data_IF_840059150118
#
_entry.id   IF_840059150118
#
_cell.length_a   1.000
_cell.length_b   1.000
_cell.length_c   1.000
_cell.angle_alpha   90.00
_cell.angle_beta   90.00
_cell.angle_gamma   90.00
#
_symmetry.space_group_name_H-M   'P 1'
#
loop_
_entity.id
_entity.type
_entity.pdbx_description
1 polymer ?
#
# COMPACT_ATOMS: atom_id res chain seq x y z
N UNK A 1 27.39 3.79 9.16
CA UNK A 1 26.94 2.68 9.89
C UNK A 1 26.61 2.06 8.19
N UNK A 2 27.24 0.08 8.37
CA UNK A 2 26.63 -0.12 6.95
C UNK A 2 25.65 -1.52 7.20
N UNK A 3 24.81 -1.23 5.69
CA UNK A 3 23.88 -2.54 6.10
C UNK A 3 24.07 -3.58 5.04
N UNK A 4 23.83 -4.92 5.51
CA UNK A 4 23.95 -6.11 4.05
C UNK A 4 22.42 -6.24 3.75
N UNK A 5 22.90 -5.95 2.42
CA UNK A 5 22.23 -5.83 0.94
C UNK A 5 22.23 -7.13 0.06
N UNK A 6 21.22 -7.96 0.25
CA UNK A 6 21.09 -9.54 -1.07
C UNK A 6 20.43 -9.39 -1.99
N UNK A 7 21.13 -9.59 -2.58
CA UNK A 7 20.16 -9.62 -4.20
C UNK A 7 19.23 -10.62 -4.65
N UNK A 8 18.60 -10.90 -5.80
CA UNK A 8 18.03 -11.77 -6.21
C UNK A 8 18.85 -12.97 -6.69
N UNK A 9 20.15 -13.13 -6.49
CA UNK A 9 20.53 -14.34 -6.53
C UNK A 9 20.95 -14.96 -5.21
N UNK A 10 20.66 -14.31 -4.21
CA UNK A 10 20.99 -14.65 -2.73
C UNK A 10 22.55 -14.19 -2.46
N UNK A 11 22.69 -12.96 -3.50
CA UNK A 11 24.38 -12.94 -2.82
C UNK A 11 24.44 -11.55 -1.68
N UNK A 12 24.75 -11.78 -0.65
CA UNK A 12 25.20 -10.80 0.05
C UNK A 12 26.26 -9.97 0.11
N UNK A 13 26.19 -8.62 0.07
CA UNK A 13 27.26 -7.42 0.14
C UNK A 13 26.93 -6.90 1.41
N UNK A 14 28.00 -6.20 2.11
CA UNK A 14 27.55 -4.73 2.84
C UNK A 14 28.01 -3.78 2.33
N UNK A 15 27.41 -2.32 2.57
CA UNK A 15 26.90 -1.18 1.64
C UNK A 15 26.86 -0.28 2.77
N UNK A 16 27.75 0.65 2.22
CA UNK A 16 27.49 1.76 3.74
C UNK A 16 26.11 2.29 3.34
N UNK A 17 25.10 3.22 4.42
CA UNK A 17 23.79 3.65 4.10
C UNK A 17 23.71 4.27 3.03
N UNK A 18 24.82 5.61 3.33
CA UNK A 18 25.18 6.73 1.99
C UNK A 18 25.02 6.76 0.96
N UNK A 19 25.74 5.28 0.41
CA UNK A 19 25.68 4.73 -1.21
C UNK A 19 24.49 4.36 -1.35
N UNK A 20 23.65 3.64 -0.52
CA UNK A 20 21.83 3.41 -0.77
C UNK A 20 21.21 4.48 -0.59
N UNK A 21 21.09 5.48 0.00
CA UNK A 21 20.67 6.74 -0.48
C UNK A 21 20.68 7.36 -1.83
N UNK A 22 22.35 7.63 -2.13
CA UNK A 22 22.36 8.13 -3.54
C UNK A 22 21.81 7.29 -4.41
N UNK A 23 21.94 5.88 -4.52
CA UNK A 23 21.69 4.88 -5.50
C UNK A 23 20.27 4.75 -5.80
N UNK A 24 19.26 5.65 -4.53
CA UNK A 24 17.86 5.14 -4.61
C UNK A 24 17.36 6.78 -5.18
N UNK A 25 17.95 7.52 -5.03
CA UNK A 25 18.12 9.47 -5.48
C UNK A 25 18.61 9.02 -6.92
N UNK A 26 19.59 8.98 -7.13
CA UNK A 26 20.15 8.32 -8.75
C UNK A 26 19.80 7.72 -9.83
N UNK A 27 18.74 6.73 -9.20
CA UNK A 27 18.03 5.97 -9.88
C UNK A 27 16.49 5.94 -9.51
N UNK A 28 15.70 7.15 -9.01
CA UNK A 28 14.55 7.20 -8.75
C UNK A 28 13.96 5.56 -8.32
N UNK A 29 14.51 5.13 -6.88
CA UNK A 29 13.78 3.73 -6.65
C UNK A 29 13.28 4.09 -5.75
N UNK A 30 12.18 3.11 -5.00
CA UNK A 30 11.34 3.68 -3.99
C UNK A 30 11.85 2.50 -3.05
N UNK A 31 11.46 2.49 -1.50
CA UNK A 31 11.93 1.62 -0.76
C UNK A 31 10.76 1.00 0.17
N UNK A 32 10.74 -0.58 -0.12
CA UNK A 32 9.41 -0.88 1.17
C UNK A 32 10.22 -0.94 2.49
N UNK A 33 9.40 -1.10 3.32
CA UNK A 33 9.66 -1.33 4.65
C UNK A 33 10.51 -2.81 5.13
N UNK A 34 10.53 -3.30 4.38
CA UNK A 34 11.24 -4.65 4.63
C UNK A 34 12.73 -4.13 3.64
N UNK A 35 13.02 -2.99 3.58
CA UNK A 35 14.24 -2.87 2.09
C UNK A 35 14.47 -2.96 0.81
N UNK A 36 13.30 -3.81 -0.01
CA UNK A 36 12.94 -4.15 -1.05
C UNK A 36 13.25 -2.60 -2.03
N UNK A 37 14.09 -2.88 -2.81
CA UNK A 37 14.07 -1.51 -3.86
C UNK A 37 13.01 -1.59 -5.03
N UNK A 38 12.28 -1.22 -5.42
CA UNK A 38 11.35 -0.90 -6.47
C UNK A 38 11.75 0.91 -7.60
N UNK A 39 11.26 -0.18 -8.62
CA UNK A 39 12.44 1.01 -10.26
C UNK A 39 10.65 2.30 -9.79
N UNK A 40 10.85 2.88 -10.04
CA UNK A 40 9.42 4.18 -10.24
C UNK A 40 9.26 4.48 -11.82
N UNK A 41 10.36 4.07 -13.14
CA UNK A 41 10.21 4.75 -14.16
C UNK A 41 9.03 3.88 -14.89
N UNK A 42 9.02 2.53 -14.43
CA UNK A 42 7.51 1.84 -15.26
C UNK A 42 6.93 1.42 -14.44
N UNK A 43 5.39 2.04 -15.09
CA UNK A 43 4.17 1.41 -14.43
C UNK A 43 4.08 -0.02 -14.54
N UNK A 44 3.60 -1.38 -13.28
CA UNK A 44 4.05 -2.41 -13.81
C UNK A 44 2.31 -3.01 -14.19
N UNK A 45 2.25 -4.06 -15.00
CA UNK A 45 1.06 -4.31 -15.20
C UNK A 45 -0.28 -4.69 -14.19
N UNK A 46 0.32 -5.44 -13.00
CA UNK A 46 -0.40 -5.42 -11.69
C UNK A 46 -0.95 -3.96 -11.10
N UNK A 47 -0.08 -3.59 -11.38
CA UNK A 47 0.11 -1.94 -10.59
C UNK A 47 -1.51 -1.36 -11.70
N UNK A 48 -1.67 -1.38 -13.08
CA UNK A 48 -2.24 -0.67 -13.74
C UNK A 48 -3.97 -1.18 -13.43
N UNK A 49 -3.59 -2.58 -13.63
CA UNK A 49 -4.54 -3.40 -13.08
C UNK A 49 -5.52 -2.73 -11.97
N UNK A 50 -4.67 -2.96 -10.76
CA UNK A 50 -4.67 -2.63 -9.20
C UNK A 50 -5.66 -0.91 -9.06
N UNK A 51 -4.89 -0.11 -9.75
CA UNK A 51 -5.24 1.13 -10.06
C UNK A 51 -6.94 1.48 -10.57
N UNK A 52 -6.98 1.02 -12.27
CA UNK A 52 -8.49 0.94 -12.47
C UNK A 52 -9.32 0.05 -11.66
N UNK A 53 -9.11 -0.74 -10.80
CA UNK A 53 -10.12 -2.23 -10.26
C UNK A 53 -10.50 -1.39 -8.38
N UNK A 54 -9.49 0.03 -7.97
CA UNK A 54 -9.57 0.83 -6.86
C UNK A 54 -10.11 1.98 -7.59
N UNK A 55 -10.32 2.84 -8.61
CA UNK A 55 -10.64 3.65 -8.76
C UNK A 55 -12.03 3.49 -9.48
N UNK A 56 -12.46 2.05 -10.16
CA UNK A 56 -14.14 1.92 -10.51
C UNK A 56 -14.63 1.43 -8.93
N UNK A 57 -14.16 0.58 -8.02
CA UNK A 57 -14.26 0.63 -6.80
C UNK A 57 -14.89 2.33 -5.80
N UNK A 58 -13.73 2.86 -6.21
CA UNK A 58 -14.41 4.38 -5.45
C UNK A 58 -15.74 5.03 -6.10
N UNK A 59 -15.55 4.91 -7.69
CA UNK A 59 -17.14 5.14 -8.05
C UNK A 59 -18.37 5.03 -7.70
N UNK A 60 -18.42 3.42 -7.50
CA UNK A 60 -19.53 2.69 -7.44
C UNK A 60 -19.61 2.68 -6.04
N UNK A 61 -18.80 2.96 -4.85
CA UNK A 61 -19.07 3.45 -3.47
C UNK A 61 -19.49 4.94 -3.26
N UNK A 62 -19.36 5.75 -4.33
CA UNK A 62 -19.97 7.20 -3.89
C UNK A 62 -20.86 7.13 -4.69
N UNK A 63 -21.48 6.80 -6.06
CA UNK A 63 -22.83 6.23 -6.32
C UNK A 63 -23.53 5.63 -5.32
N UNK A 64 -23.05 4.16 -4.34
CA UNK A 64 -24.03 3.87 -3.29
C UNK A 64 -24.36 5.24 -2.38
N UNK A 65 -23.05 5.73 -1.89
CA UNK A 65 -23.49 6.66 -1.16
C UNK A 65 -24.94 7.78 -1.70
N UNK A 66 -24.59 8.20 -2.61
CA UNK A 66 -25.64 8.59 -3.24
C UNK A 66 -26.89 8.72 -3.57
N UNK A 67 -27.39 7.20 -3.77
CA UNK A 67 -28.26 6.66 -3.85
C UNK A 67 -28.83 6.39 -2.20
N UNK A 68 -27.90 5.57 -1.50
CA UNK A 68 -28.92 5.98 0.05
C UNK A 68 -29.41 7.17 0.55
N UNK A 69 -28.82 7.77 0.01
CA UNK A 69 -28.09 9.43 0.80
C UNK A 69 -29.99 9.94 -0.25
N UNK A 70 -30.50 9.53 -1.13
CA UNK A 70 -31.74 10.01 -2.19
C UNK A 70 -33.06 8.44 -1.84
N UNK A 71 -33.04 8.12 -0.58
CA UNK A 71 -33.82 6.83 -0.23
C UNK A 71 -33.46 5.41 -1.06
N UNK A 72 -33.25 5.78 -2.20
CA UNK A 72 -32.76 4.88 -3.36
C UNK A 72 -32.14 3.82 -2.64
N UNK A 73 -33.09 2.92 -2.32
CA UNK A 73 -32.40 1.40 -1.77
C UNK A 73 -32.06 0.48 -2.34
N UNK A 74 -32.58 0.47 -3.72
CA UNK A 74 -33.08 -0.83 -4.29
C UNK A 74 -31.53 -0.25 -5.58
N UNK A 75 -31.45 0.47 -5.83
CA UNK A 75 -29.82 1.17 -6.65
C UNK A 75 -28.59 1.44 -5.57
N UNK A 76 -29.09 1.29 -4.31
CA UNK A 76 -28.16 1.45 -3.54
C UNK A 76 -27.55 0.31 -3.38
N UNK A 77 -28.38 -0.75 -3.16
CA UNK A 77 -28.30 -2.18 -3.06
C UNK A 77 -26.67 -2.32 -4.24
N UNK A 78 -27.70 -2.02 -5.47
CA UNK A 78 -27.03 -3.26 -6.84
C UNK A 78 -25.41 -1.71 -6.68
N UNK A 79 -25.29 -0.86 -6.29
CA UNK A 79 -24.08 -0.15 -6.54
C UNK A 79 -23.02 -1.17 -5.37
N UNK A 80 -24.06 -1.29 -3.84
CA UNK A 80 -23.00 -1.95 -2.77
C UNK A 80 -22.81 -3.32 -3.37
N UNK A 81 -23.28 -4.10 -3.79
CA UNK A 81 -22.32 -5.49 -4.77
C UNK A 81 -21.51 -5.10 -5.60
N UNK A 82 -21.53 -4.31 -6.58
CA UNK A 82 -20.25 -3.74 -7.45
C UNK A 82 -19.22 -3.16 -6.40
N UNK A 83 -19.41 -2.69 -5.24
CA UNK A 83 -18.73 -2.25 -5.18
C UNK A 83 -17.58 -2.95 -4.56
N UNK A 84 -18.42 -3.85 -3.84
CA UNK A 84 -18.19 -5.10 -3.12
C UNK A 84 -17.03 -5.79 -4.11
N UNK A 85 -17.69 -6.69 -5.22
CA UNK A 85 -16.92 -7.24 -5.95
C UNK A 85 -15.78 -6.59 -6.55
N UNK A 86 -15.59 -5.42 -6.75
CA UNK A 86 -13.92 -4.44 -6.81
C UNK A 86 -12.82 -5.02 -5.75
N UNK A 87 -13.93 -4.94 -4.42
CA UNK A 87 -12.82 -5.20 -3.13
C UNK A 87 -12.79 -6.50 -3.30
N UNK A 88 -13.44 -7.82 -3.93
CA UNK A 88 -13.10 -8.98 -3.98
C UNK A 88 -11.67 -9.18 -4.76
N UNK A 89 -11.89 -8.15 -5.82
CA UNK A 89 -10.58 -8.78 -7.11
C UNK A 89 -9.72 -8.17 -6.66
N UNK A 90 -9.62 -7.08 -5.89
CA UNK A 90 -8.48 -6.14 -5.62
C UNK A 90 -7.82 -7.33 -4.21
N UNK A 91 -8.23 -7.50 -3.61
CA UNK A 91 -8.18 -8.61 -2.23
C UNK A 91 -7.35 -9.86 -2.84
N UNK A 92 -8.12 -10.50 -3.78
CA UNK A 92 -7.64 -11.73 -4.63
C UNK A 92 -6.32 -11.91 -5.27
N UNK A 93 -6.31 -10.04 -5.93
CA UNK A 93 -4.96 -10.29 -6.69
C UNK A 93 -3.87 -10.06 -5.75
N UNK A 94 -4.07 -9.34 -4.66
CA UNK A 94 -2.99 -8.96 -4.03
C UNK A 94 -3.06 -10.82 -3.24
N UNK A 95 -3.52 -11.70 -3.04
CA UNK A 95 -3.50 -12.90 -2.56
C UNK A 95 -2.64 -13.66 -3.48
N UNK A 96 -3.32 -13.62 -4.51
CA UNK A 96 -2.65 -14.53 -5.61
C UNK A 96 -0.85 -14.11 -5.61
N UNK A 97 -0.72 -12.89 -5.75
CA UNK A 97 1.34 -12.47 -5.38
C UNK A 97 1.63 -13.38 -4.59
N UNK A 98 1.05 -13.96 -3.54
CA UNK A 98 1.57 -14.74 -2.75
C UNK A 98 1.99 -15.98 -2.84
N UNK A 99 1.12 -16.30 -4.26
CA UNK A 99 1.50 -17.86 -4.81
C UNK A 99 2.46 -17.94 -5.34
N UNK A 100 3.20 -19.22 -4.86
CA UNK A 100 4.04 -19.28 -6.35
C UNK A 100 3.84 -19.78 -7.63
N UNK A 101 2.68 -20.40 -8.10
CA UNK A 101 1.97 -21.16 -9.17
C UNK A 101 1.73 -19.94 -9.87
N UNK A 102 1.03 -18.47 -9.01
CA UNK A 102 0.64 -17.75 -10.24
C UNK A 102 1.93 -17.04 -11.08
N UNK A 103 1.72 -16.80 -12.21
CA UNK A 103 2.56 -16.50 -13.34
C UNK A 103 3.23 -15.44 -12.63
N UNK A 104 2.83 -14.03 -11.81
CA UNK A 104 3.09 -12.64 -11.38
C UNK A 104 3.73 -12.68 -9.76
N UNK A 105 3.59 -14.27 -9.27
CA UNK A 105 3.91 -14.63 -7.64
C UNK A 105 4.93 -14.06 -7.71
N UNK A 106 5.61 -13.46 -6.25
CA UNK A 106 6.45 -13.07 -6.01
C UNK A 106 6.95 -12.74 -4.55
N UNK A 107 7.13 -13.75 -3.40
CA UNK A 107 6.58 -13.69 -2.30
C UNK A 107 7.04 -12.36 -1.39
N UNK A 108 8.33 -12.17 -2.32
CA UNK A 108 9.34 -10.80 -1.29
C UNK A 108 8.17 -9.28 -1.81
N UNK A 109 7.64 -9.24 -3.03
CA UNK A 109 6.88 -8.30 -3.12
C UNK A 109 5.66 -8.42 -2.52
N UNK A 110 4.88 -9.35 -1.79
CA UNK A 110 3.92 -9.57 -0.78
C UNK A 110 4.03 -9.32 0.21
N UNK A 111 5.46 -9.58 0.94
CA UNK A 111 5.91 -9.44 2.23
C UNK A 111 6.23 -7.54 2.03
N UNK A 112 6.29 -7.26 1.01
CA UNK A 112 6.93 -5.68 0.61
C UNK A 112 5.85 -5.17 1.13
N UNK A 113 4.51 -5.50 0.40
CA UNK A 113 3.23 -4.56 0.91
C UNK A 113 2.92 -4.65 2.00
N UNK A 114 3.18 -5.88 2.86
CA UNK A 114 2.51 -5.97 3.99
C UNK A 114 3.10 -5.27 5.33
N UNK A 115 4.68 -5.19 4.92
CA UNK A 115 4.82 -4.81 6.16
C UNK A 115 5.60 -3.08 6.01
N UNK A 116 5.17 -2.47 4.64
CA UNK A 116 5.12 -1.60 4.19
C UNK A 116 3.53 -1.14 4.77
N UNK A 117 2.25 -1.36 4.63
CA UNK A 117 1.06 -1.33 4.90
C UNK A 117 0.83 -1.40 6.75
N UNK A 118 2.10 -2.32 7.83
CA UNK A 118 2.06 -2.48 8.62
C UNK A 118 2.92 -1.20 9.52
N UNK A 119 4.00 -0.62 8.78
CA UNK A 119 4.50 0.30 8.75
C UNK A 119 3.72 1.87 8.76
N UNK A 120 3.21 2.23 7.91
CA UNK A 120 2.39 2.87 7.71
C UNK A 120 1.07 3.08 8.87
N UNK A 121 0.88 1.87 9.49
CA UNK A 121 -0.32 2.19 10.23
C UNK A 121 0.19 2.45 11.59
N UNK A 122 1.45 1.87 12.34
CA UNK A 122 2.09 1.99 13.14
C UNK A 122 2.16 3.31 12.86
N UNK A 123 3.00 4.49 12.38
CA UNK A 123 3.94 5.82 12.14
C UNK A 123 2.55 6.51 12.27
N UNK A 124 1.12 6.05 11.59
CA UNK A 124 -0.07 6.97 11.86
C UNK A 124 -0.28 6.91 13.23
N UNK A 125 -0.78 5.59 13.87
CA UNK A 125 -0.63 5.69 15.47
C UNK A 125 0.12 6.27 16.49
N UNK A 126 1.38 6.52 16.27
CA UNK A 126 2.22 7.35 16.66
C UNK A 126 2.16 8.82 16.33
N UNK A 127 2.15 9.18 15.23
CA UNK A 127 1.47 10.45 15.23
C UNK A 127 0.08 11.10 15.52
N UNK A 128 -0.93 10.49 15.64
CA UNK A 128 -2.11 10.34 16.01
C UNK A 128 -2.04 10.87 17.73
N UNK A 129 -1.11 9.91 18.35
CA UNK A 129 -0.89 10.17 19.75
C UNK A 129 -0.21 11.46 20.13
N UNK A 130 1.06 11.82 19.61
CA UNK A 130 1.79 12.78 19.70
C UNK A 130 1.29 13.42 19.09
N UNK A 131 -0.18 14.32 18.36
CA UNK A 131 -1.11 15.02 18.44
C UNK A 131 -2.11 15.56 19.32
N UNK A 132 -2.68 14.43 19.96
CA UNK A 132 -3.22 14.24 20.88
C UNK A 132 -2.97 14.69 22.21
N UNK A 133 -1.83 14.23 22.61
CA UNK A 133 -0.69 14.64 23.74
C UNK A 133 -0.60 16.07 23.40
N UNK A 134 -0.45 16.68 22.51
CA UNK A 134 -0.03 17.87 22.32
C UNK A 134 -1.40 18.73 23.16
N UNK A 135 -3.00 18.47 22.08
CA UNK A 135 -3.73 19.11 22.28
C UNK A 135 -4.09 18.60 23.66
N UNK A 136 -3.95 17.94 24.25
CA UNK A 136 -4.44 17.83 25.69
C UNK A 136 -3.35 18.45 26.76
N UNK A 137 -1.92 18.88 26.52
CA UNK A 137 -1.45 19.15 27.05
C UNK A 137 -1.54 20.81 27.18
N UNK A 138 -1.58 21.60 25.90
CA UNK A 138 -2.14 22.83 25.57
C UNK A 138 -3.53 22.81 26.26
N UNK A 139 -4.75 22.21 26.58
CA UNK A 139 -5.94 22.25 27.31
C UNK A 139 -5.65 22.46 28.96
N UNK A 140 -4.50 21.45 29.10
CA UNK A 140 -4.20 21.62 30.79
C UNK A 140 -3.56 23.19 31.52
N UNK A 141 -2.73 23.30 30.27
CA UNK A 141 -1.70 24.75 30.91
C UNK A 141 -3.02 26.07 30.77
N UNK A 142 -4.03 26.02 30.18
CA UNK A 142 -4.86 26.89 30.51
C UNK A 142 -6.09 26.80 31.78
#
# INVERSE_FOLDING_TARGET
EEVIVENLKRNRTKIKIGRIVKMVEENDLSISANGVMFNTDKESVLSTILKKWFDERVFYKNKMKKAYRSGDKELGASYHMKQYTMKILLNSLYGATALGSFRYGNVILSEAITLSGQRIIQESALSANRHMNKVIREEITL
#
